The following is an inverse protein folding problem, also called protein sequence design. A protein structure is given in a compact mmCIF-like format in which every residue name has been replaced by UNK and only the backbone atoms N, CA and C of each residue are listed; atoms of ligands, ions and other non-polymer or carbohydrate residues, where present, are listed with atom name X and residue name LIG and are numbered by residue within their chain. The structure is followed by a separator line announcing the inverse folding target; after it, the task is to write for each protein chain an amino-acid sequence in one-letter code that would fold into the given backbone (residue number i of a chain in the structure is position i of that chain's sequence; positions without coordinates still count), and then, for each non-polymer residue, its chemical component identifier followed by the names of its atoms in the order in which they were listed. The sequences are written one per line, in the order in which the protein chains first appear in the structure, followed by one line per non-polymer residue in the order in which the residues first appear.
data_IF_334444780518
#
_entry.id   IF_334444780518
#
_cell.length_a   1.000
_cell.length_b   1.000
_cell.length_c   1.000
_cell.angle_alpha   90.00
_cell.angle_beta   90.00
_cell.angle_gamma   90.00
#
_symmetry.space_group_name_H-M   'P 1'
#
loop_
_entity.id
_entity.type
_entity.pdbx_description
1 polymer ?
#
# COMPACT_ATOMS: atom_id res chain seq x y z
N UNK A 1 -40.10 -10.42 16.42
CA UNK A 1 -39.76 -9.08 16.24
C UNK A 1 -38.26 -8.87 17.24
N UNK A 2 -37.78 -9.33 18.58
CA UNK A 2 -36.65 -9.35 19.43
C UNK A 2 -35.64 -9.59 18.65
N UNK A 3 -35.31 -10.74 17.81
CA UNK A 3 -33.81 -11.36 17.38
C UNK A 3 -33.78 -10.01 16.29
N UNK A 4 -34.86 -9.86 15.09
CA UNK A 4 -34.22 -8.56 14.37
C UNK A 4 -34.07 -7.17 15.17
N UNK A 5 -34.74 -6.88 15.66
CA UNK A 5 -34.08 -5.55 16.47
C UNK A 5 -32.93 -5.81 17.29
N UNK A 6 -32.14 -6.98 18.09
CA UNK A 6 -31.39 -7.29 18.69
C UNK A 6 -30.48 -6.87 17.63
N UNK A 7 -30.32 -7.61 16.38
CA UNK A 7 -29.41 -7.75 14.93
C UNK A 7 -29.11 -6.26 14.49
N UNK A 8 -30.26 -5.46 14.35
CA UNK A 8 -30.37 -4.25 14.32
C UNK A 8 -29.21 -3.25 15.35
N UNK A 9 -29.67 -3.25 16.69
CA UNK A 9 -28.36 -2.37 17.80
C UNK A 9 -27.46 -2.86 17.46
N UNK A 10 -27.02 -4.39 17.00
CA UNK A 10 -25.74 -4.54 17.09
C UNK A 10 -25.17 -4.04 16.17
N UNK A 11 -25.51 -4.08 14.38
CA UNK A 11 -25.17 -3.49 13.69
C UNK A 11 -24.75 -2.25 13.49
N UNK A 12 -25.65 -1.03 14.05
CA UNK A 12 -25.55 0.18 14.45
C UNK A 12 -24.86 0.52 15.30
N UNK A 13 -24.72 -0.27 16.46
CA UNK A 13 -23.12 -0.47 17.49
C UNK A 13 -21.91 0.21 16.61
N UNK A 14 -21.93 -1.25 15.72
CA UNK A 14 -20.64 -1.16 15.17
C UNK A 14 -19.99 -0.05 14.27
N UNK A 15 -20.95 0.62 13.65
CA UNK A 15 -21.07 1.41 12.59
C UNK A 15 -20.55 2.82 13.59
N UNK A 16 -21.77 3.10 14.52
CA UNK A 16 -20.95 4.32 15.68
C UNK A 16 -19.87 4.32 16.33
N UNK A 17 -18.91 2.71 16.61
CA UNK A 17 -18.08 2.81 17.52
C UNK A 17 -16.97 2.82 16.00
N UNK A 18 -17.07 2.89 14.38
CA UNK A 18 -16.21 2.75 13.42
C UNK A 18 -15.95 4.67 13.07
N UNK A 19 -17.71 5.23 13.14
CA UNK A 19 -17.59 6.81 13.47
C UNK A 19 -16.56 7.82 14.23
N UNK A 20 -16.23 7.16 15.26
CA UNK A 20 -15.12 7.66 16.25
C UNK A 20 -13.80 7.22 16.27
N UNK A 21 -13.67 6.14 15.13
CA UNK A 21 -12.09 5.68 15.16
C UNK A 21 -11.42 6.78 14.39
N UNK A 22 -10.39 6.93 14.54
CA UNK A 22 -9.14 7.96 13.53
C UNK A 22 -9.15 7.10 11.92
N UNK A 23 -9.14 7.77 10.83
CA UNK A 23 -9.39 7.42 9.75
C UNK A 23 -7.65 6.89 9.37
N UNK A 24 -8.36 5.65 8.80
CA UNK A 24 -6.86 4.86 8.60
C UNK A 24 -6.39 5.47 6.81
N UNK A 25 -6.06 6.63 6.30
CA UNK A 25 -5.92 6.93 5.02
C UNK A 25 -4.44 7.76 5.09
N UNK A 26 -3.96 7.33 3.71
CA UNK A 26 -2.67 7.58 3.55
C UNK A 26 -2.65 9.17 3.30
N UNK A 27 -2.32 10.46 3.32
CA UNK A 27 -2.44 11.27 2.64
C UNK A 27 -1.59 12.01 1.71
N UNK A 28 -1.97 11.27 0.55
CA UNK A 28 -1.42 11.61 -0.51
C UNK A 28 -0.93 13.01 -1.49
N UNK A 29 -0.31 13.65 -1.83
CA UNK A 29 0.93 13.64 -1.90
C UNK A 29 1.73 14.01 -0.56
N UNK A 30 1.13 14.44 0.37
CA UNK A 30 1.77 15.56 1.34
C UNK A 30 2.64 14.61 2.54
N UNK A 31 2.21 13.31 2.28
CA UNK A 31 2.38 12.24 3.16
C UNK A 31 3.60 10.86 2.40
N UNK A 32 4.60 10.84 2.47
CA UNK A 32 5.41 9.70 1.40
C UNK A 32 4.94 8.37 1.56
N UNK A 33 4.04 7.48 0.61
CA UNK A 33 4.12 6.54 0.09
C UNK A 33 5.36 5.08 0.80
N UNK A 34 4.20 4.36 1.65
CA UNK A 34 5.45 3.46 2.27
C UNK A 34 5.19 2.55 1.07
N UNK A 35 6.58 1.89 0.81
CA UNK A 35 7.10 0.87 -0.58
C UNK A 35 7.18 -0.49 0.15
N UNK A 36 7.40 -1.55 -0.24
CA UNK A 36 7.69 -2.53 0.36
C UNK A 36 9.03 -2.89 -0.64
N UNK A 37 9.57 -3.74 0.34
CA UNK A 37 11.05 -3.89 -0.09
C UNK A 37 11.36 -4.36 -1.50
N UNK A 38 9.89 -5.51 -2.35
CA UNK A 38 10.36 -5.73 -3.73
C UNK A 38 9.42 -4.82 -4.35
N UNK A 39 9.01 -3.70 -4.20
CA UNK A 39 8.35 -2.79 -5.14
C UNK A 39 9.04 -2.98 -6.36
N UNK A 40 8.48 -3.24 -7.68
CA UNK A 40 8.95 -3.03 -8.80
C UNK A 40 8.74 -1.78 -9.36
N UNK A 41 9.45 -1.26 -9.29
CA UNK A 41 9.49 0.56 -9.71
C UNK A 41 9.95 0.75 -11.17
N UNK A 42 10.45 1.73 -11.66
CA UNK A 42 11.25 2.34 -12.33
C UNK A 42 12.22 1.21 -12.74
N UNK A 43 12.61 0.77 -14.13
CA UNK A 43 14.11 0.14 -13.94
C UNK A 43 15.08 1.40 -14.50
N UNK A 44 16.27 0.40 -13.74
CA UNK A 44 17.42 1.68 -13.83
C UNK A 44 18.28 0.64 -13.80
N UNK A 45 19.67 1.35 -14.54
CA UNK A 45 20.82 0.32 -15.27
C UNK A 45 21.52 0.68 -13.70
N UNK A 46 22.10 -0.25 -12.73
CA UNK A 46 23.02 -0.26 -12.14
C UNK A 46 24.84 -0.16 -12.94
N UNK A 47 25.37 0.23 -11.73
CA UNK A 47 26.91 0.47 -11.80
C UNK A 47 27.57 -0.41 -11.08
N UNK A 48 28.69 -1.18 -11.65
CA UNK A 48 29.34 -2.01 -11.06
C UNK A 48 29.93 -0.91 -9.95
N UNK A 49 31.22 -1.76 -8.77
CA UNK A 49 31.92 -1.17 -7.87
C UNK A 49 33.28 -0.27 -8.85
N UNK A 50 33.52 -0.45 -10.11
CA UNK A 50 34.75 0.00 -10.29
C UNK A 50 33.92 1.32 -11.03
N UNK A 51 32.79 1.18 -11.04
CA UNK A 51 31.98 2.59 -11.76
C UNK A 51 31.20 2.25 -13.61
N UNK A 52 32.03 1.18 -13.91
CA UNK A 52 31.32 0.75 -15.55
C UNK A 52 29.73 0.06 -15.18
N UNK A 53 29.10 0.29 -15.77
CA UNK A 53 27.80 -0.59 -16.58
C UNK A 53 27.78 -1.69 -16.24
N UNK A 54 26.60 -2.37 -15.40
CA UNK A 54 26.60 -3.71 -15.59
C UNK A 54 25.95 -4.58 -16.94
N UNK A 55 25.49 -3.77 -17.71
CA UNK A 55 24.66 -4.01 -18.44
C UNK A 55 26.10 -4.28 -20.13
N UNK A 56 26.18 -5.81 -20.81
CA UNK A 56 26.78 -5.97 -22.19
C UNK A 56 26.04 -5.66 -22.89
N UNK A 57 24.77 -5.40 -23.09
CA UNK A 57 24.07 -5.61 -24.23
C UNK A 57 24.10 -6.93 -24.66
N UNK A 58 23.64 -7.68 -23.89
CA UNK A 58 23.08 -9.30 -24.45
C UNK A 58 21.99 -9.83 -25.35
N UNK A 59 20.96 -8.37 -24.96
CA UNK A 59 19.73 -8.76 -25.48
C UNK A 59 18.64 -10.02 -24.58
N UNK A 60 19.26 -9.96 -23.77
CA UNK A 60 18.66 -11.02 -22.68
C UNK A 60 17.31 -10.38 -21.93
N UNK A 61 17.54 -8.96 -21.58
CA UNK A 61 16.52 -8.20 -20.93
C UNK A 61 15.07 -7.67 -22.17
N UNK A 62 15.63 -7.66 -23.55
CA UNK A 62 14.80 -7.57 -24.37
C UNK A 62 13.51 -8.00 -24.45
#
# INVERSE_FOLDING_TARGET
MGETFGALVKGFSVTFRNMFRKTVTENYPYEPVHFQPRYRGIHVLHRDESGLEKCVGCFLCA
#
